data_IF_455146176622
#
_entry.id   IF_455146176622
#
_cell.length_a   1.000
_cell.length_b   1.000
_cell.length_c   1.000
_cell.angle_alpha   90.00
_cell.angle_beta   90.00
_cell.angle_gamma   90.00
#
_symmetry.space_group_name_H-M   'P 1'
#
loop_
_entity.id
_entity.type
_entity.pdbx_description
1 polymer ?
#
# COMPACT_ATOMS: atom_id res chain seq x y z
N UNK A 1 26.77 -2.82 7.85
CA UNK A 1 25.01 -3.28 7.81
C UNK A 1 24.90 -3.07 9.35
N UNK A 2 23.58 -1.94 9.22
CA UNK A 2 23.02 -1.57 10.17
C UNK A 2 21.71 -2.24 9.75
N UNK A 3 21.33 -3.17 10.12
CA UNK A 3 20.06 -4.02 10.37
C UNK A 3 18.71 -2.82 10.60
N UNK A 4 18.10 -2.69 9.37
CA UNK A 4 16.45 -2.07 9.89
C UNK A 4 15.82 -2.91 10.58
N UNK A 5 15.00 -1.85 11.46
CA UNK A 5 14.22 -2.48 12.31
C UNK A 5 12.91 -2.28 11.69
N UNK A 6 12.04 -3.70 12.17
CA UNK A 6 10.90 -3.63 11.24
C UNK A 6 10.74 -3.44 9.70
N UNK A 7 11.55 -4.18 8.64
CA UNK A 7 11.42 -4.01 7.83
C UNK A 7 9.95 -4.29 6.98
N UNK A 8 9.46 -3.62 6.80
CA UNK A 8 7.79 -4.32 5.75
C UNK A 8 8.26 -3.16 4.69
N UNK A 9 6.75 -3.56 3.59
CA UNK A 9 6.26 -3.47 2.50
C UNK A 9 5.30 -3.39 2.58
N UNK A 10 4.85 -2.45 2.11
CA UNK A 10 2.84 -1.84 1.68
C UNK A 10 2.99 -2.23 -0.28
N UNK A 11 2.28 -2.07 -0.90
CA UNK A 11 1.48 -1.36 -2.14
C UNK A 11 1.08 -0.17 -2.06
N UNK A 12 1.48 0.19 -3.41
CA UNK A 12 1.20 1.66 -3.69
C UNK A 12 -0.33 2.03 -3.79
N UNK A 13 -0.92 1.33 -4.00
CA UNK A 13 -2.60 1.54 -3.86
C UNK A 13 -3.37 0.91 -2.46
N UNK A 14 -2.19 0.11 -2.12
CA UNK A 14 -2.93 -0.04 -0.65
C UNK A 14 -3.65 0.21 0.18
N UNK A 15 -4.97 -0.40 0.24
CA UNK A 15 -6.59 0.45 1.27
C UNK A 15 -6.19 0.17 2.83
N UNK A 16 -5.38 -0.78 2.81
CA UNK A 16 -4.82 -0.96 4.77
C UNK A 16 -3.58 -1.34 4.89
N UNK A 17 -3.48 -0.53 6.24
CA UNK A 17 -2.28 -0.46 6.50
C UNK A 17 -1.35 -1.79 7.18
N UNK A 18 0.02 -1.31 6.49
CA UNK A 18 0.75 -2.49 7.35
C UNK A 18 1.11 -2.49 9.05
N UNK A 19 1.05 -3.65 9.47
CA UNK A 19 1.18 -3.26 11.15
C UNK A 19 2.72 -3.75 11.03
N UNK A 20 3.27 -3.36 12.20
CA UNK A 20 4.77 -3.66 12.40
C UNK A 20 5.06 -3.35 14.34
N UNK A 21 6.06 -4.06 14.44
CA UNK A 21 6.88 -3.51 15.72
C UNK A 21 7.98 -3.08 15.79
N UNK A 22 8.84 -2.43 16.68
CA UNK A 22 10.44 -2.72 16.83
C UNK A 22 10.62 -2.43 18.21
N UNK A 23 11.90 -3.05 18.93
CA UNK A 23 11.94 -2.79 20.55
C UNK A 23 12.82 -1.14 20.20
N UNK A 24 12.37 -0.81 21.93
CA UNK A 24 13.20 0.67 21.92
C UNK A 24 14.17 0.34 23.93
N UNK A 25 15.09 0.14 23.88
CA UNK A 25 15.73 -0.61 24.66
C UNK A 25 16.70 0.89 25.93
N UNK A 26 16.93 1.25 27.13
CA UNK A 26 17.64 2.35 27.23
C UNK A 26 18.61 1.55 28.53
N UNK A 27 19.27 1.88 29.23
CA UNK A 27 20.27 1.11 30.38
C UNK A 27 19.55 1.58 31.52
N UNK A 28 19.60 2.70 31.48
CA UNK A 28 19.09 3.64 32.36
C UNK A 28 17.17 4.20 32.87
N UNK A 29 16.88 2.98 31.73
CA UNK A 29 15.01 3.29 31.56
C UNK A 29 15.20 4.84 30.51
N UNK A 30 14.04 4.48 29.84
CA UNK A 30 13.58 5.24 28.62
C UNK A 30 13.03 6.49 29.39
N UNK A 31 13.77 7.53 28.40
CA UNK A 31 13.11 8.99 28.93
C UNK A 31 11.91 9.68 27.73
N UNK A 32 13.20 9.53 26.30
CA UNK A 32 12.14 9.75 24.91
C UNK A 32 12.58 8.56 23.76
N UNK A 33 12.02 8.51 22.71
CA UNK A 33 12.43 8.38 21.37
C UNK A 33 12.57 9.65 20.67
N UNK A 34 13.28 9.23 19.56
CA UNK A 34 13.05 10.82 18.52
C UNK A 34 12.66 9.58 17.20
N UNK A 35 11.54 9.84 16.26
CA UNK A 35 11.22 9.00 15.40
C UNK A 35 11.07 10.12 14.26
N UNK A 36 11.98 10.27 12.88
CA UNK A 36 11.80 11.26 11.88
C UNK A 36 11.84 12.25 12.58
N UNK A 37 12.69 12.99 13.21
CA UNK A 37 12.74 14.35 14.24
C UNK A 37 11.73 14.63 14.85
N UNK A 38 10.57 13.95 15.52
CA UNK A 38 9.67 14.23 16.14
C UNK A 38 9.95 13.53 17.49
N UNK A 39 10.22 14.10 18.72
CA UNK A 39 10.48 13.33 20.08
C UNK A 39 9.15 13.42 20.83
N UNK A 40 9.01 12.06 21.11
CA UNK A 40 7.99 11.60 22.01
C UNK A 40 8.12 10.88 23.33
N UNK A 41 7.88 11.51 24.29
CA UNK A 41 8.29 11.29 26.20
C UNK A 41 8.00 9.88 26.30
N UNK A 42 8.36 9.51 27.38
CA UNK A 42 7.78 8.13 27.66
C UNK A 42 6.52 8.06 28.03
N UNK A 43 6.01 9.09 28.49
CA UNK A 43 4.90 9.28 29.41
C UNK A 43 3.84 9.56 27.72
N UNK A 44 4.00 9.98 26.79
CA UNK A 44 3.06 9.69 25.53
C UNK A 44 3.12 8.95 25.34
N UNK A 45 4.16 7.60 25.25
CA UNK A 45 4.35 6.36 24.72
C UNK A 45 3.17 5.57 25.73
N UNK A 46 3.60 5.47 26.92
CA UNK A 46 2.51 4.78 27.64
C UNK A 46 0.91 5.35 27.65
N UNK A 47 0.82 6.02 27.24
CA UNK A 47 -0.88 6.75 27.01
C UNK A 47 -1.53 6.31 25.07
N UNK A 48 -0.22 5.58 24.82
CA UNK A 48 -0.52 5.28 23.55
C UNK A 48 -1.77 3.75 23.57
N UNK A 49 -2.82 4.09 22.75
CA UNK A 49 -3.78 3.03 22.21
C UNK A 49 -4.19 3.30 21.14
N UNK A 50 -5.06 2.49 20.52
CA UNK A 50 -5.63 2.62 19.37
C UNK A 50 -6.63 3.78 19.01
N UNK A 51 -7.01 4.36 19.98
CA UNK A 51 -8.07 5.72 20.08
C UNK A 51 -7.02 6.49 20.38
N UNK A 52 -5.83 6.40 20.82
CA UNK A 52 -5.04 7.77 21.48
C UNK A 52 -3.56 7.58 20.34
N UNK A 53 -3.72 7.36 19.30
CA UNK A 53 -2.14 6.82 18.53
C UNK A 53 -1.28 8.48 18.63
N UNK A 54 -0.01 8.59 17.92
CA UNK A 54 0.92 9.30 17.92
C UNK A 54 0.84 9.00 16.24
N UNK A 55 0.96 10.40 15.78
CA UNK A 55 1.63 10.03 13.80
C UNK A 55 2.38 10.83 13.59
N UNK A 56 2.82 10.43 12.72
CA UNK A 56 4.85 10.89 12.42
C UNK A 56 5.02 10.96 11.10
N UNK A 57 4.58 11.76 10.39
CA UNK A 57 4.46 12.00 8.62
C UNK A 57 5.92 11.73 8.50
N UNK A 58 6.03 10.83 7.29
CA UNK A 58 7.05 10.41 6.84
C UNK A 58 6.76 10.99 4.76
N UNK A 59 8.01 10.28 3.97
CA UNK A 59 8.05 11.27 2.82
C UNK A 59 6.92 10.56 2.06
N UNK A 60 6.35 9.15 2.12
CA UNK A 60 5.65 8.62 0.97
C UNK A 60 4.32 8.05 2.06
N UNK A 61 4.31 8.59 3.14
CA UNK A 61 3.44 8.24 4.05
C UNK A 61 3.19 8.21 5.47
N UNK A 62 2.29 7.85 6.30
CA UNK A 62 2.33 8.60 7.55
C UNK A 62 2.13 6.96 8.18
N UNK A 63 3.47 7.20 9.25
CA UNK A 63 3.50 5.75 10.81
C UNK A 63 3.02 6.33 11.70
N UNK A 64 2.11 5.85 12.47
CA UNK A 64 1.50 5.68 13.60
C UNK A 64 2.07 4.43 14.88
N UNK A 65 1.84 4.84 15.88
CA UNK A 65 2.12 4.56 17.00
C UNK A 65 1.21 4.02 17.67
N UNK A 66 0.79 2.98 18.19
CA UNK A 66 -0.22 2.50 18.20
C UNK A 66 -0.28 1.53 19.78
N UNK A 67 0.63 1.59 20.33
CA UNK A 67 0.36 0.88 21.96
C UNK A 67 2.50 0.76 21.91
N UNK A 68 2.82 0.79 23.44
CA UNK A 68 3.35 0.75 23.37
C UNK A 68 4.11 -0.69 25.32
N UNK A 69 4.94 -1.45 25.26
CA UNK A 69 4.63 -2.45 26.35
C UNK A 69 5.97 -2.14 27.06
N UNK A 70 6.50 -1.17 28.27
CA UNK A 70 7.38 -0.97 28.78
C UNK A 70 8.38 -2.08 29.81
N UNK A 71 7.24 -3.43 29.38
CA UNK A 71 8.06 -4.12 30.37
C UNK A 71 9.37 -4.76 28.90
N UNK A 72 9.13 -4.76 27.68
CA UNK A 72 9.60 -5.65 26.51
C UNK A 72 10.57 -4.53 25.88
N UNK A 73 9.82 -3.28 26.40
CA UNK A 73 10.28 -1.56 24.60
C UNK A 73 9.71 -2.03 23.93
N UNK A 74 8.68 -2.65 23.81
CA UNK A 74 7.84 -3.05 21.90
C UNK A 74 6.85 -1.66 21.92
N UNK A 75 7.18 -1.34 20.98
CA UNK A 75 6.99 -0.46 20.12
C UNK A 75 5.55 -0.57 19.39
N UNK A 76 4.22 -0.74 19.07
CA UNK A 76 3.44 -1.07 17.71
C UNK A 76 3.04 -0.18 17.09
N UNK A 77 2.90 -0.66 15.58
CA UNK A 77 2.86 1.17 14.78
C UNK A 77 1.86 0.09 13.51
N UNK A 78 1.17 1.15 13.06
CA UNK A 78 0.63 0.89 11.88
C UNK A 78 1.59 1.65 10.67
N UNK A 79 1.81 2.02 9.73
CA UNK A 79 2.27 2.76 8.85
C UNK A 79 1.24 2.25 7.60
N UNK A 80 0.64 3.72 6.87
CA UNK A 80 -0.20 3.68 5.69
C UNK A 80 0.63 4.83 4.45
N UNK A 81 0.92 3.94 3.15
CA UNK A 81 1.20 4.95 2.49
C UNK A 81 0.54 5.92 1.64
N UNK A 82 0.89 7.04 1.29
CA UNK A 82 0.05 8.17 0.86
C UNK A 82 -0.97 7.84 -0.72
N UNK A 83 -1.87 7.76 -0.86
CA UNK A 83 -2.68 7.53 -2.60
C UNK A 83 -2.68 8.57 -3.27
N UNK A 84 -1.37 8.25 -3.86
CA UNK A 84 -0.76 8.85 -5.20
C UNK A 84 0.40 7.92 -5.31
N UNK A 85 0.20 8.00 -6.98
CA UNK A 85 1.20 7.07 -8.00
C UNK A 85 2.56 7.81 -7.44
N UNK A 86 3.58 6.64 -7.77
CA UNK A 86 4.67 6.65 -7.26
C UNK A 86 5.81 6.50 -8.87
N UNK A 87 7.13 7.17 -8.75
CA UNK A 87 7.72 6.67 -9.79
C UNK A 87 8.68 5.21 -9.39
N UNK A 88 8.45 3.97 -9.90
CA UNK A 88 9.18 3.25 -9.53
C UNK A 88 10.18 3.09 -10.74
N UNK A 89 10.50 3.96 -11.85
CA UNK A 89 11.80 3.71 -12.76
C UNK A 89 12.57 3.47 -12.56
N UNK A 90 12.95 3.34 -11.03
CA UNK A 90 14.05 3.18 -10.38
C UNK A 90 14.09 1.39 -10.26
N UNK A 91 12.86 0.77 -10.56
CA UNK A 91 13.27 -0.67 -10.14
C UNK A 91 12.20 -0.56 -8.53
N UNK A 92 11.59 -1.92 -8.32
CA UNK A 92 11.19 -2.35 -7.49
C UNK A 92 11.26 -1.91 -5.82
N UNK A 93 12.62 -1.47 -5.63
CA UNK A 93 12.81 -1.17 -4.48
C UNK A 93 13.36 0.50 -4.28
N UNK A 94 12.79 1.02 -5.66
CA UNK A 94 13.37 2.62 -5.77
C UNK A 94 12.51 3.64 -4.87
N UNK A 95 11.47 3.52 -4.09
CA UNK A 95 10.62 3.78 -3.58
C UNK A 95 10.51 3.27 -1.89
N UNK A 96 10.81 4.22 -0.59
CA UNK A 96 10.51 3.52 0.79
C UNK A 96 10.69 4.81 1.64
N UNK A 97 9.98 4.79 2.33
CA UNK A 97 10.11 5.50 3.38
C UNK A 97 11.22 5.13 4.73
N UNK A 98 11.76 6.28 5.18
CA UNK A 98 12.86 6.06 6.52
C UNK A 98 12.60 6.89 7.72
N UNK A 99 12.19 5.91 8.28
CA UNK A 99 12.17 6.93 9.58
C UNK A 99 13.38 6.46 10.94
N UNK A 100 14.20 7.50 11.16
CA UNK A 100 15.29 7.33 11.73
C UNK A 100 14.97 7.30 13.21
N UNK A 101 15.20 6.41 14.25
CA UNK A 101 14.83 6.41 15.61
C UNK A 101 16.38 6.35 15.94
N UNK A 102 15.62 7.35 17.21
CA UNK A 102 17.09 7.88 18.58
C UNK A 102 16.67 7.67 20.02
N UNK A 103 16.87 6.89 20.69
CA UNK A 103 16.20 6.27 22.27
C UNK A 103 17.22 7.00 22.71
N UNK A 104 16.71 8.23 23.46
CA UNK A 104 17.40 8.55 25.11
C UNK A 104 17.05 8.10 26.32
N UNK A 105 18.01 7.62 26.85
CA UNK A 105 17.53 7.28 28.80
C UNK A 105 17.49 8.92 29.72
N UNK A 106 17.21 8.55 30.64
CA UNK A 106 17.02 9.11 31.84
C UNK A 106 18.46 10.04 32.44
N UNK A 107 19.41 9.28 31.77
CA UNK A 107 20.83 9.71 31.90
C UNK A 107 21.37 10.96 30.90
N UNK A 108 20.28 11.04 30.13
CA UNK A 108 20.66 11.97 28.85
C UNK A 108 21.64 11.45 27.57
N UNK A 109 21.96 10.57 27.82
CA UNK A 109 22.23 9.82 26.56
C UNK A 109 21.94 8.98 25.51
N UNK A 110 22.02 9.53 24.06
CA UNK A 110 21.27 8.96 23.02
C UNK A 110 22.24 7.80 22.37
N UNK A 111 21.36 6.91 22.02
CA UNK A 111 22.01 5.70 21.14
C UNK A 111 22.09 6.15 19.42
N UNK A 112 23.04 5.86 19.33
CA UNK A 112 22.89 5.91 17.31
C UNK A 112 21.75 6.07 17.25
N UNK A 113 21.40 6.55 15.87
CA UNK A 113 20.21 6.21 15.33
C UNK A 113 20.18 5.00 14.62
N UNK A 114 19.12 4.45 13.97
CA UNK A 114 18.50 3.14 13.42
C UNK A 114 17.42 3.34 12.55
N UNK A 115 17.70 2.87 11.35
CA UNK A 115 16.38 2.87 10.84
C UNK A 115 15.00 2.38 10.66
N UNK A 116 14.07 2.60 10.61
CA UNK A 116 12.97 1.74 10.40
C UNK A 116 12.33 2.10 9.01
N UNK A 117 12.49 1.25 8.12
CA UNK A 117 12.70 1.43 6.49
C UNK A 117 11.14 0.51 6.12
N UNK A 118 10.38 1.26 5.10
CA UNK A 118 9.06 0.54 4.79
C UNK A 118 9.49 1.05 3.31
N UNK A 119 9.37 -0.46 2.20
CA UNK A 119 9.43 -0.47 1.77
C UNK A 119 7.65 0.08 0.44
N UNK A 120 7.77 0.78 -0.07
CA UNK A 120 6.38 0.76 -1.21
C UNK A 120 6.95 -0.15 -2.33
N UNK A 121 5.99 -0.44 -2.64
CA UNK A 121 6.22 -1.67 -4.14
C UNK A 121 5.07 -1.35 -4.83
N UNK A 122 5.70 -1.26 -6.36
CA UNK A 122 4.90 -1.11 -7.66
C UNK A 122 3.40 -1.68 -8.06
N UNK A 123 2.25 -1.53 -8.41
CA UNK A 123 1.37 -2.03 -9.08
C UNK A 123 1.01 -2.22 -10.27
N UNK A 124 1.18 -3.21 -10.87
CA UNK A 124 0.74 -3.85 -12.10
C UNK A 124 -0.75 -3.42 -12.30
N UNK A 125 -1.39 -3.58 -12.68
CA UNK A 125 -2.68 -3.63 -13.63
C UNK A 125 -2.76 -5.36 -13.78
N UNK A 126 -4.61 -5.91 -13.82
CA UNK A 126 -4.38 -7.17 -13.82
C UNK A 126 -5.59 -7.48 -14.58
N UNK A 127 -5.50 -7.68 -15.51
CA UNK A 127 -6.93 -7.87 -16.71
C UNK A 127 -7.17 -9.32 -16.64
N UNK A 128 -8.69 -9.75 -16.32
CA UNK A 128 -8.92 -11.04 -16.25
C UNK A 128 -9.83 -11.05 -17.14
N UNK A 129 -10.01 -12.73 -17.53
CA UNK A 129 -10.76 -13.04 -18.60
C UNK A 129 -12.18 -13.23 -18.42
N UNK A 130 -13.11 -12.27 -18.99
CA UNK A 130 -14.64 -12.02 -19.44
C UNK A 130 -15.39 -12.84 -19.86
N UNK A 131 -16.06 -14.02 -19.65
CA UNK A 131 -16.93 -14.69 -20.44
C UNK A 131 -18.30 -14.42 -20.35
N UNK A 132 -19.27 -14.50 -21.51
CA UNK A 132 -20.56 -14.40 -21.70
C UNK A 132 -21.18 -15.38 -22.82
N UNK A 133 -22.26 -15.37 -22.91
CA UNK A 133 -22.64 -16.25 -23.97
C UNK A 133 -24.06 -15.33 -24.24
N UNK A 134 -24.20 -15.31 -25.54
CA UNK A 134 -26.05 -15.23 -26.11
C UNK A 134 -26.64 -16.16 -26.57
N UNK A 135 -27.57 -16.73 -26.72
CA UNK A 135 -28.91 -16.94 -27.42
C UNK A 135 -29.41 -15.96 -28.75
N UNK A 136 -29.77 -16.37 -29.63
CA UNK A 136 -30.31 -16.14 -30.75
C UNK A 136 -31.96 -15.52 -30.14
N UNK A 137 -31.90 -13.77 -30.47
CA UNK A 137 -33.39 -13.19 -29.70
C UNK A 137 -33.17 -13.72 -28.34
N UNK A 138 -32.06 -13.52 -27.75
CA UNK A 138 -31.85 -13.26 -26.68
C UNK A 138 -31.81 -12.09 -25.58
N UNK A 139 -31.65 -11.62 -24.34
CA UNK A 139 -30.78 -10.42 -24.08
C UNK A 139 -29.70 -10.08 -24.52
N UNK A 140 -29.21 -8.95 -24.65
CA UNK A 140 -28.20 -8.13 -25.30
C UNK A 140 -26.95 -8.48 -23.93
N UNK A 141 -25.91 -9.03 -23.82
CA UNK A 141 -25.20 -9.21 -22.59
C UNK A 141 -24.15 -8.23 -22.21
N UNK A 142 -24.49 -7.98 -20.59
CA UNK A 142 -24.21 -6.88 -20.17
C UNK A 142 -22.87 -6.99 -19.28
N UNK A 143 -21.70 -6.25 -18.82
CA UNK A 143 -20.56 -5.84 -18.39
C UNK A 143 -19.71 -4.80 -17.76
N UNK A 144 -18.95 -5.11 -17.49
CA UNK A 144 -18.14 -4.40 -16.93
C UNK A 144 -16.51 -4.95 -16.41
N UNK A 145 -15.64 -4.36 -17.17
CA UNK A 145 -14.29 -4.93 -17.05
C UNK A 145 -13.51 -4.30 -14.96
N UNK A 146 -13.78 -3.00 -15.11
CA UNK A 146 -13.55 -2.94 -13.62
C UNK A 146 -14.25 -3.34 -12.36
N UNK A 147 -15.64 -2.83 -12.70
CA UNK A 147 -16.46 -3.25 -11.52
C UNK A 147 -17.44 -5.04 -11.45
N UNK A 148 -16.62 -5.67 -12.60
CA UNK A 148 -17.05 -7.16 -13.10
C UNK A 148 -18.48 -7.15 -12.89
N UNK A 149 -19.19 -8.03 -13.14
CA UNK A 149 -20.36 -8.50 -14.27
C UNK A 149 -21.90 -7.61 -14.00
N UNK A 150 -22.73 -8.18 -14.86
CA UNK A 150 -24.47 -7.60 -14.96
C UNK A 150 -24.82 -8.79 -14.47
N UNK A 151 -26.04 -8.54 -14.53
CA UNK A 151 -27.23 -9.59 -14.35
C UNK A 151 -27.26 -11.03 -15.27
N UNK A 152 -26.53 -10.54 -16.27
CA UNK A 152 -26.27 -11.99 -17.26
C UNK A 152 -24.76 -12.54 -17.63
N UNK A 153 -23.87 -11.32 -17.01
CA UNK A 153 -22.52 -11.81 -17.17
C UNK A 153 -21.82 -12.72 -16.31
N UNK A 154 -20.44 -13.40 -16.47
CA UNK A 154 -19.69 -13.83 -15.47
C UNK A 154 -18.28 -13.22 -15.48
N UNK A 155 -18.52 -11.92 -15.57
CA UNK A 155 -17.51 -11.17 -15.40
C UNK A 155 -16.68 -10.74 -14.65
N UNK A 156 -14.99 -10.78 -13.94
CA UNK A 156 -14.48 -10.82 -13.15
C UNK A 156 -13.65 -9.58 -13.32
N UNK A 157 -14.09 -8.85 -12.11
CA UNK A 157 -13.34 -7.62 -11.87
C UNK A 157 -12.09 -7.26 -11.99
N UNK A 158 -11.71 -6.38 -13.02
CA UNK A 158 -9.79 -6.25 -13.33
C UNK A 158 -9.28 -5.48 -12.02
N UNK A 159 -8.38 -5.76 -11.75
CA UNK A 159 -7.64 -4.53 -10.75
C UNK A 159 -6.35 -3.64 -12.15
N UNK A 160 -6.93 -2.31 -11.63
CA UNK A 160 -5.90 -1.32 -12.16
C UNK A 160 -4.82 -1.07 -10.90
N UNK A 161 -3.75 -0.77 -11.61
CA UNK A 161 -2.61 -0.77 -10.79
C UNK A 161 -2.47 0.84 -10.49
N UNK A 162 -2.03 1.32 -9.42
CA UNK A 162 -2.05 2.94 -9.08
C UNK A 162 -1.43 3.79 -10.02
N UNK A 163 -0.79 3.67 -11.11
CA UNK A 163 -0.71 4.42 -12.40
C UNK A 163 -1.73 4.08 -12.94
N UNK A 164 -2.91 3.26 -12.91
CA UNK A 164 -3.57 3.20 -14.40
C UNK A 164 -5.12 3.80 -13.67
N UNK A 165 -5.53 5.07 -14.18
CA UNK A 165 -7.58 5.26 -13.67
C UNK A 165 -8.29 4.79 -14.63
N UNK A 166 -8.13 4.47 -15.56
CA UNK A 166 -8.93 4.24 -16.86
C UNK A 166 -7.99 2.93 -17.42
N UNK A 167 -9.03 1.91 -18.02
CA UNK A 167 -9.15 1.24 -18.90
C UNK A 167 -8.63 1.95 -20.29
N UNK A 168 -7.57 1.74 -20.73
CA UNK A 168 -6.69 1.92 -22.21
C UNK A 168 -7.10 1.63 -23.71
N UNK A 169 -7.21 0.02 -23.30
CA UNK A 169 -8.13 -0.53 -24.54
C UNK A 169 -8.34 -1.89 -24.08
N UNK A 170 -9.75 -2.36 -25.38
CA UNK A 170 -10.01 -3.84 -24.96
C UNK A 170 -9.54 -4.47 -26.09
N UNK A 171 -9.36 -6.05 -26.63
CA UNK A 171 -8.94 -6.48 -27.23
C UNK A 171 -9.77 -7.90 -27.67
N UNK A 172 -9.79 -8.60 -28.52
CA UNK A 172 -9.94 -10.09 -28.17
C UNK A 172 -8.73 -11.11 -28.47
N UNK A 173 -8.91 -12.29 -27.81
CA UNK A 173 -8.16 -12.88 -27.44
C UNK A 173 -6.89 -12.55 -26.94
N UNK A 174 -6.02 -13.23 -26.22
CA UNK A 174 -4.78 -12.84 -25.18
C UNK A 174 -3.71 -12.08 -26.25
N UNK A 175 -3.34 -11.01 -25.67
CA UNK A 175 -2.14 -9.84 -25.37
C UNK A 175 -1.06 -10.32 -25.11
N UNK A 176 0.54 -9.83 -25.29
CA UNK A 176 1.57 -9.53 -24.15
C UNK A 176 1.82 -8.17 -24.07
N UNK A 177 1.05 -7.50 -24.98
CA UNK A 177 1.27 -5.74 -25.33
C UNK A 177 0.03 -5.07 -24.46
N UNK A 178 0.26 -3.68 -24.30
CA UNK A 178 -0.97 -3.02 -24.20
C UNK A 178 -1.25 -3.12 -25.28
N UNK A 179 -2.88 -2.44 -25.27
CA UNK A 179 -3.77 -2.17 -25.68
C UNK A 179 -4.47 -1.31 -25.67
N UNK A 180 -5.07 -0.42 -26.73
CA UNK A 180 -5.46 1.02 -26.66
C UNK A 180 -6.47 1.23 -27.70
N UNK A 181 -7.46 1.76 -27.30
CA UNK A 181 -8.77 1.64 -28.65
C UNK A 181 -9.88 0.81 -27.73
N UNK A 182 -10.98 1.05 -28.82
CA UNK A 182 -12.13 0.44 -28.59
C UNK A 182 -13.39 0.56 -27.32
N UNK A 183 -12.29 0.90 -26.32
CA UNK A 183 -12.78 1.32 -25.15
C UNK A 183 -13.76 2.81 -25.24
N UNK A 184 -15.48 2.26 -25.59
CA UNK A 184 -16.45 3.43 -26.12
C UNK A 184 -16.55 3.77 -27.50
N UNK A 185 -16.15 3.25 -27.98
CA UNK A 185 -15.95 2.77 -29.98
C UNK A 185 -17.39 2.32 -30.25
N UNK A 186 -16.88 1.45 -31.44
CA UNK A 186 -18.05 1.36 -32.54
C UNK A 186 -18.43 -0.19 -31.68
N UNK A 187 -17.52 -1.00 -31.05
CA UNK A 187 -17.58 -2.29 -29.99
C UNK A 187 -16.25 -3.07 -30.63
N UNK A 188 -16.37 -4.16 -30.23
CA UNK A 188 -14.98 -5.16 -30.38
C UNK A 188 -15.33 -5.94 -31.20
N UNK A 189 -15.39 -6.21 -33.13
CA UNK A 189 -15.39 -7.11 -33.64
C UNK A 189 -15.08 -8.43 -32.82
N UNK A 190 -16.56 -9.44 -32.49
CA UNK A 190 -16.41 -11.13 -32.53
C UNK A 190 -16.85 -11.78 -33.95
N UNK A 191 -16.07 -13.14 -33.32
CA UNK A 191 -16.40 -13.59 -34.25
C UNK A 191 -18.08 -13.72 -35.06
N UNK A 192 -18.99 -13.72 -34.47
CA UNK A 192 -20.52 -13.46 -34.56
C UNK A 192 -21.18 -11.75 -34.52
N UNK A 193 -20.15 -10.80 -34.30
CA UNK A 193 -20.94 -9.72 -34.34
C UNK A 193 -19.81 -8.63 -33.64
N UNK A 194 -20.22 -7.32 -33.09
CA UNK A 194 -19.61 -6.13 -32.13
C UNK A 194 -20.04 -6.33 -30.89
N UNK A 195 -19.62 -6.27 -30.14
CA UNK A 195 -19.71 -6.29 -28.72
C UNK A 195 -19.56 -4.47 -28.13
#
# INVERSE_FOLDING_TARGET
>A
NGSALGANSIAENATTPVQGEFTVNAADGLKSITIGGTTILTSELLDLSPTTPKTIAGTEGTLTLTDYDPVTGKVSYSYQQSDSSKDHSGGDTSVSDTFPIVVTDNANESSAATNLVILITDTAPEAKADTGTVTEDGAALEGNVITGGSSNSTDVADRLGADATQVTGVSKGSSTTEQTGNVGGTGLAGDYGTL
#
